data_IF_925962666708
#
_entry.id   IF_925962666708
#
_cell.length_a   1.000
_cell.length_b   1.000
_cell.length_c   1.000
_cell.angle_alpha   90.00
_cell.angle_beta   90.00
_cell.angle_gamma   90.00
#
_symmetry.space_group_name_H-M   'P 1'
#
loop_
_entity.id
_entity.type
_entity.pdbx_description
1 polymer ?
#
# COMPACT_ATOMS: atom_id res chain seq x y z
N UNK A 1 19.59 -14.78 16.31
CA UNK A 1 18.79 -14.64 15.12
C UNK A 1 19.23 -13.23 14.14
N UNK A 2 19.42 -13.22 13.02
CA UNK A 2 19.68 -12.03 12.29
C UNK A 2 18.08 -11.15 12.00
N UNK A 3 18.16 -10.00 13.08
CA UNK A 3 17.11 -9.71 13.10
C UNK A 3 16.63 -8.32 12.24
N UNK A 4 17.29 -8.37 10.97
CA UNK A 4 17.33 -7.46 9.40
C UNK A 4 16.88 -8.65 8.42
N UNK A 5 16.77 -9.76 8.88
CA UNK A 5 16.10 -11.30 7.92
C UNK A 5 14.34 -10.65 8.14
N UNK A 6 13.75 -10.00 6.85
CA UNK A 6 12.45 -10.24 6.94
C UNK A 6 12.08 -11.26 5.90
N UNK A 7 11.26 -12.03 6.13
CA UNK A 7 10.52 -12.92 5.85
C UNK A 7 9.10 -12.69 5.19
N UNK A 8 8.96 -12.61 3.53
CA UNK A 8 7.79 -12.33 3.04
C UNK A 8 6.71 -13.54 3.17
N UNK A 9 6.31 -13.87 4.41
CA UNK A 9 5.78 -14.79 4.70
C UNK A 9 4.34 -14.68 4.75
N UNK A 10 3.94 -13.64 4.51
CA UNK A 10 2.62 -13.45 3.58
C UNK A 10 2.12 -13.74 2.25
N UNK A 11 2.75 -13.78 1.64
CA UNK A 11 3.26 -13.98 0.06
C UNK A 11 2.93 -15.08 -0.41
N UNK A 12 2.09 -15.51 -0.80
CA UNK A 12 1.73 -16.76 -1.80
C UNK A 12 1.93 -16.76 -3.29
N UNK A 13 2.33 -18.03 -3.78
CA UNK A 13 2.48 -17.96 -5.65
C UNK A 13 1.41 -18.68 -5.56
N UNK A 14 1.02 -18.38 -7.07
CA UNK A 14 0.29 -20.06 -7.46
C UNK A 14 1.73 -20.58 -7.92
N UNK A 15 1.15 -21.98 -7.72
CA UNK A 15 1.97 -23.15 -8.86
C UNK A 15 1.95 -23.34 -10.21
N UNK A 16 0.94 -22.42 -10.61
CA UNK A 16 0.23 -22.27 -12.18
C UNK A 16 0.78 -21.42 -12.72
N UNK A 17 0.97 -20.75 -11.61
CA UNK A 17 1.50 -18.75 -12.06
C UNK A 17 2.42 -18.55 -10.96
N UNK A 18 3.68 -18.46 -11.15
CA UNK A 18 4.46 -17.85 -9.94
C UNK A 18 4.40 -16.53 -10.06
N UNK A 19 4.21 -15.98 -10.79
CA UNK A 19 4.21 -14.31 -11.33
C UNK A 19 2.97 -13.90 -10.71
N UNK A 20 1.36 -14.75 -10.47
CA UNK A 20 0.71 -13.85 -9.73
C UNK A 20 0.97 -14.13 -8.00
N UNK A 21 1.10 -13.44 -7.00
CA UNK A 21 1.32 -13.16 -6.14
C UNK A 21 -0.21 -13.07 -5.08
N UNK A 22 -0.24 -13.54 -4.16
CA UNK A 22 -1.14 -13.25 -3.21
C UNK A 22 -1.06 -12.65 -1.76
N UNK A 23 -1.21 -11.70 -1.23
CA UNK A 23 -0.92 -11.31 0.10
C UNK A 23 -2.09 -11.28 0.77
N UNK A 24 -1.73 -12.21 1.60
CA UNK A 24 -2.53 -12.53 2.63
C UNK A 24 -2.06 -12.12 4.17
N UNK A 25 -3.06 -12.03 5.15
CA UNK A 25 -2.69 -11.80 6.74
C UNK A 25 -2.31 -9.93 6.05
N UNK A 26 -3.53 -9.36 5.85
CA UNK A 26 -2.97 -8.14 5.79
C UNK A 26 -3.37 -7.16 6.98
N UNK A 27 -3.17 -7.81 7.81
CA UNK A 27 -3.24 -6.99 9.28
C UNK A 27 -1.88 -5.64 9.56
N UNK A 28 -2.19 -4.51 8.31
CA UNK A 28 -1.86 -3.21 8.24
C UNK A 28 -2.36 -2.36 9.19
N UNK A 29 -0.74 -1.85 9.88
CA UNK A 29 -0.91 -0.98 11.36
C UNK A 29 -1.02 0.47 10.42
N UNK A 30 -2.85 0.35 10.30
CA UNK A 30 -3.31 2.00 10.02
C UNK A 30 -2.94 3.17 10.56
N UNK A 31 -2.19 3.13 12.02
CA UNK A 31 -2.02 4.10 12.84
C UNK A 31 -0.10 4.55 12.03
N UNK A 32 0.63 3.86 11.58
CA UNK A 32 1.81 4.33 11.23
C UNK A 32 1.81 5.13 9.79
N UNK A 33 2.33 6.53 10.72
CA UNK A 33 2.56 7.45 10.05
C UNK A 33 3.74 7.27 8.96
N UNK A 34 3.28 8.54 8.00
CA UNK A 34 3.61 8.03 6.54
C UNK A 34 5.81 8.27 6.44
N UNK A 35 6.28 9.11 7.38
CA UNK A 35 7.27 8.94 7.79
C UNK A 35 8.18 8.12 7.80
N UNK A 36 7.03 6.79 8.49
CA UNK A 36 8.01 5.26 8.74
C UNK A 36 7.47 4.62 7.49
N UNK A 37 7.23 5.16 6.33
CA UNK A 37 7.47 3.93 5.65
C UNK A 37 8.52 3.25 5.27
N UNK A 38 9.06 2.23 4.93
CA UNK A 38 9.98 1.61 4.49
C UNK A 38 10.12 1.32 3.27
N UNK A 39 11.11 1.37 2.44
CA UNK A 39 11.29 1.20 1.45
C UNK A 39 12.10 0.03 0.71
N UNK A 40 12.76 -0.78 1.56
CA UNK A 40 13.77 -1.87 1.26
C UNK A 40 13.66 -3.12 0.33
N UNK A 41 12.00 -2.97 0.03
CA UNK A 41 11.39 -4.26 -0.99
C UNK A 41 11.44 -3.24 -2.04
N UNK A 42 11.39 -2.01 -2.72
CA UNK A 42 12.03 -0.87 -3.12
C UNK A 42 13.30 -0.50 -3.95
N UNK A 43 14.08 -1.43 -2.98
CA UNK A 43 15.78 -1.07 -3.49
C UNK A 43 16.00 -2.31 -4.58
N UNK A 44 16.83 -1.43 -5.51
CA UNK A 44 16.46 -2.27 -6.97
C UNK A 44 15.66 -2.12 -7.62
N UNK A 45 14.83 -2.32 -7.72
CA UNK A 45 13.72 -1.75 -8.09
C UNK A 45 13.54 -1.08 -8.99
N UNK A 46 14.30 -0.99 -10.75
CA UNK A 46 13.78 0.57 -11.78
C UNK A 46 12.43 0.84 -12.28
N UNK A 47 12.23 -0.45 -12.51
CA UNK A 47 10.23 0.10 -12.89
C UNK A 47 9.24 -0.90 -12.62
N UNK A 48 7.93 -0.17 -12.51
CA UNK A 48 6.93 -0.54 -12.14
C UNK A 48 5.85 -0.09 -13.28
N UNK A 49 5.33 -1.41 -12.85
CA UNK A 49 4.04 -1.24 -14.27
C UNK A 49 3.16 0.02 -14.44
N UNK A 50 2.97 0.67 -15.59
CA UNK A 50 2.25 1.76 -15.61
C UNK A 50 0.82 1.87 -15.35
N UNK A 51 0.27 1.33 -15.72
CA UNK A 51 -1.38 0.92 -14.96
C UNK A 51 -1.37 1.21 -13.31
N UNK A 52 -0.45 0.65 -12.61
CA UNK A 52 -0.12 0.77 -11.32
C UNK A 52 0.07 2.20 -10.62
N UNK A 53 0.66 2.81 -11.33
CA UNK A 53 1.03 4.03 -11.01
C UNK A 53 -0.18 4.98 -11.33
N UNK A 54 -0.53 4.82 -12.42
CA UNK A 54 -1.51 5.58 -13.09
C UNK A 54 -3.05 5.29 -11.83
N UNK A 55 -3.40 4.33 -11.16
CA UNK A 55 -3.79 3.99 -10.46
C UNK A 55 -3.82 4.07 -9.26
N UNK A 56 -2.57 3.94 -8.42
CA UNK A 56 -2.22 4.68 -7.06
C UNK A 56 -1.70 5.74 -7.24
N UNK A 57 -1.72 6.65 -8.18
CA UNK A 57 -1.62 8.63 -8.01
C UNK A 57 -2.49 9.00 -8.99
N UNK A 58 -3.71 8.76 -9.40
CA UNK A 58 -5.16 8.80 -9.61
C UNK A 58 -5.22 9.94 -8.76
N UNK A 59 -5.78 11.24 -9.17
CA UNK A 59 -6.65 12.16 -8.61
C UNK A 59 -7.64 11.67 -7.52
N UNK A 60 -8.32 10.88 -7.71
CA UNK A 60 -9.53 10.26 -7.62
C UNK A 60 -9.41 9.44 -6.58
N UNK A 61 -7.78 8.93 -5.85
CA UNK A 61 -7.75 7.57 -5.32
C UNK A 61 -8.11 7.82 -3.61
N UNK A 62 -8.41 8.92 -3.58
CA UNK A 62 -9.47 9.35 -1.97
C UNK A 62 -10.84 9.33 -1.77
N UNK A 63 -10.91 9.56 -3.02
CA UNK A 63 -12.85 9.53 -2.94
C UNK A 63 -13.14 8.11 -3.45
N UNK A 64 -12.50 7.07 -4.16
CA UNK A 64 -12.29 5.66 -4.15
C UNK A 64 -12.15 5.20 -2.92
N UNK A 65 -10.83 5.10 -2.66
CA UNK A 65 -10.95 4.74 -1.24
C UNK A 65 -12.02 4.88 -0.16
N UNK A 66 -12.51 6.45 -0.26
CA UNK A 66 -13.55 6.46 1.32
C UNK A 66 -14.83 5.62 0.28
N UNK A 67 -15.57 5.69 -0.95
CA UNK A 67 -16.80 5.02 -1.72
C UNK A 67 -16.12 3.22 -1.25
N UNK A 68 -15.21 2.75 -1.02
CA UNK A 68 -15.26 1.34 -0.89
C UNK A 68 -14.69 0.62 0.34
N UNK A 69 -14.31 1.88 1.03
CA UNK A 69 -14.29 1.74 2.86
C UNK A 69 -15.36 1.60 3.62
N UNK A 70 -16.38 2.83 3.18
CA UNK A 70 -17.58 2.98 3.39
C UNK A 70 -18.81 2.30 3.68
N UNK A 71 -18.35 1.15 2.45
CA UNK A 71 -19.69 0.21 2.26
C UNK A 71 -19.60 -1.54 3.56
N UNK A 72 -17.87 -0.58 4.10
CA UNK A 72 -17.88 -2.37 5.27
C UNK A 72 -18.87 -1.30 6.47
N UNK A 73 -20.00 -1.67 6.54
CA UNK A 73 -20.02 -1.12 7.58
C UNK A 73 -20.52 -1.76 9.06
N UNK A 74 -20.11 -2.77 8.93
CA UNK A 74 -19.49 -3.71 9.96
C UNK A 74 -18.05 -3.40 10.96
N UNK A 75 -16.87 -3.23 10.10
CA UNK A 75 -15.79 -3.26 10.61
C UNK A 75 -15.83 -1.79 11.21
N UNK A 76 -16.49 -0.60 10.13
CA UNK A 76 -16.41 0.67 10.56
C UNK A 76 -17.42 1.16 12.19
N UNK A 77 -18.49 0.44 12.27
CA UNK A 77 -19.23 1.14 13.70
C UNK A 77 -18.57 0.24 14.59
N UNK A 78 -17.58 -0.58 14.65
CA UNK A 78 -16.46 -1.01 16.03
C UNK A 78 -15.55 -0.09 15.94
N UNK A 79 -15.33 0.75 15.15
CA UNK A 79 -13.93 1.68 15.30
C UNK A 79 -15.03 3.25 15.41
N UNK A 80 -14.28 4.32 16.29
CA UNK A 80 -15.08 5.26 16.23
C UNK A 80 -15.30 5.88 14.78
N UNK A 81 -16.77 7.01 14.95
CA UNK A 81 -17.36 7.00 13.18
C UNK A 81 -16.50 8.30 12.39
N UNK A 82 -15.37 8.31 13.07
CA UNK A 82 -13.89 9.17 12.04
C UNK A 82 -13.38 8.56 11.04
N UNK A 83 -12.71 7.22 12.33
CA UNK A 83 -11.67 6.17 11.58
C UNK A 83 -11.50 6.13 10.16
N UNK A 84 -12.81 5.73 9.60
CA UNK A 84 -12.71 5.82 7.67
C UNK A 84 -11.67 6.94 7.52
N UNK A 85 -12.31 8.36 7.81
CA UNK A 85 -12.11 9.41 6.98
C UNK A 85 -9.99 9.55 7.42
N UNK A 86 -9.19 9.49 8.92
CA UNK A 86 -8.25 9.00 9.10
C UNK A 86 -6.91 8.03 8.73
N UNK A 87 -7.83 7.20 7.84
CA UNK A 87 -7.47 5.85 7.82
C UNK A 87 -6.92 6.30 6.27
N UNK A 88 -7.74 6.90 5.16
CA UNK A 88 -7.88 7.36 3.94
C UNK A 88 -7.08 8.56 3.73
N UNK A 89 -6.48 8.95 4.70
CA UNK A 89 -5.88 10.40 5.02
C UNK A 89 -4.66 9.88 5.00
N UNK A 90 -4.61 8.66 6.08
CA UNK A 90 -2.97 8.62 6.20
C UNK A 90 -2.09 7.60 5.27
N UNK A 91 -3.64 7.18 4.27
CA UNK A 91 -2.96 6.30 2.93
C UNK A 91 -2.43 7.57 2.10
N UNK A 92 -3.35 8.26 2.11
CA UNK A 92 -2.68 9.51 1.05
C UNK A 92 -1.59 10.29 1.35
N UNK A 93 -1.63 10.50 2.57
CA UNK A 93 -0.16 11.35 2.65
C UNK A 93 1.05 9.92 2.65
N UNK A 94 0.63 8.86 2.35
CA UNK A 94 2.04 7.28 2.79
C UNK A 94 2.16 7.53 0.75
N UNK A 95 0.71 7.61 0.21
CA UNK A 95 1.12 7.32 -1.43
C UNK A 95 2.19 8.70 -2.14
N UNK A 96 1.89 9.81 -0.99
CA UNK A 96 2.31 11.60 -1.88
C UNK A 96 4.26 11.10 -1.14
N UNK A 97 4.36 10.32 -0.14
CA UNK A 97 5.88 10.01 0.51
C UNK A 97 6.00 8.68 -0.75
N UNK A 98 5.45 7.74 -1.20
CA UNK A 98 5.75 7.09 -1.87
C UNK A 98 6.11 7.53 -3.44
N UNK A 99 5.59 8.09 -4.04
CA UNK A 99 5.51 9.16 -5.03
C UNK A 99 6.91 10.01 -5.37
N UNK A 100 6.88 10.77 -3.98
CA UNK A 100 8.70 11.27 -3.88
C UNK A 100 9.49 10.53 -4.19
N UNK A 101 9.90 9.38 -3.29
CA UNK A 101 10.62 8.04 -3.57
C UNK A 101 10.69 7.62 -4.65
N UNK A 102 9.94 7.37 -5.71
CA UNK A 102 9.61 7.01 -6.83
C UNK A 102 10.52 7.74 -7.93
N UNK A 103 10.25 9.56 -7.66
CA UNK A 103 10.88 10.32 -7.87
C UNK A 103 12.25 10.21 -7.79
N UNK A 104 12.96 10.39 -6.78
CA UNK A 104 13.90 10.90 -6.26
C UNK A 104 14.76 9.49 -6.48
N UNK A 105 14.25 8.42 -6.87
CA UNK A 105 15.16 7.28 -7.55
C UNK A 105 15.14 6.77 -8.67
N UNK A 106 14.60 7.57 -9.32
CA UNK A 106 14.42 7.57 -10.49
C UNK A 106 13.38 6.12 -11.08
N UNK A 107 12.48 5.69 -10.52
CA UNK A 107 11.92 4.64 -11.04
C UNK A 107 11.10 4.38 -12.13
N UNK A 108 10.96 4.13 -13.04
CA UNK A 108 10.27 4.76 -14.29
C UNK A 108 9.18 3.54 -14.60
N UNK A 109 7.91 3.82 -15.26
CA UNK A 109 6.96 3.58 -16.17
C UNK A 109 7.30 2.40 -17.18
N UNK A 110 7.17 1.33 -16.57
CA UNK A 110 6.51 0.21 -18.11
C UNK A 110 5.71 0.14 -18.27
#
# INVERSE_FOLDING_TARGET
>A
MNVDKRFLVHILTSKSNPSELVLLDNAGNIGRKADHLNYELLTGIRMIPKSIMENIFAEDLKSRLHRSLQWDTVYWKTIEDDGVNEMVDTIIQRVEKLKLYIKEHNIMAS
#
